data_IF_105744055121
#
_entry.id   IF_105744055121
#
_cell.length_a   1.000
_cell.length_b   1.000
_cell.length_c   1.000
_cell.angle_alpha   90.00
_cell.angle_beta   90.00
_cell.angle_gamma   90.00
#
_symmetry.space_group_name_H-M   'P 1'
#
loop_
_entity.id
_entity.type
_entity.pdbx_description
1 polymer ?
#
# COMPACT_ATOMS: atom_id res chain seq x y z
N UNK A 1 55.17 -19.47 12.77
CA UNK A 1 55.31 -18.68 11.42
C UNK A 1 53.41 -18.33 11.43
N UNK A 2 52.95 -17.21 11.92
CA UNK A 2 51.91 -16.77 12.81
C UNK A 2 51.17 -16.12 10.87
N UNK A 3 51.96 -15.31 10.28
CA UNK A 3 51.53 -15.12 8.78
C UNK A 3 50.58 -15.99 8.00
N UNK A 4 50.58 -17.76 8.20
CA UNK A 4 49.66 -18.33 7.63
C UNK A 4 48.37 -18.10 8.13
N UNK A 5 48.53 -18.01 9.81
CA UNK A 5 47.01 -17.72 10.69
C UNK A 5 46.45 -16.20 10.41
N UNK A 6 47.25 -15.45 10.07
CA UNK A 6 46.80 -13.96 9.58
C UNK A 6 46.21 -14.41 8.43
N UNK A 7 46.69 -14.75 7.08
CA UNK A 7 46.02 -14.79 6.18
C UNK A 7 44.62 -15.92 5.64
N UNK A 8 44.80 -17.25 6.91
CA UNK A 8 43.44 -18.12 7.24
C UNK A 8 41.95 -16.86 7.40
N UNK A 9 42.82 -15.92 8.48
CA UNK A 9 41.50 -15.36 9.06
C UNK A 9 41.15 -14.08 8.25
N UNK A 10 42.07 -13.20 7.29
CA UNK A 10 41.65 -12.61 6.63
C UNK A 10 40.92 -12.81 5.15
N UNK A 11 41.19 -14.27 4.28
CA UNK A 11 39.99 -14.80 4.18
C UNK A 11 38.85 -14.55 4.19
N UNK A 12 38.71 -15.49 5.70
CA UNK A 12 37.40 -15.78 6.02
C UNK A 12 36.67 -14.55 6.63
N UNK A 13 37.55 -13.43 6.93
CA UNK A 13 36.30 -11.73 7.14
C UNK A 13 36.27 -11.97 5.49
N UNK A 14 36.98 -11.73 4.67
CA UNK A 14 36.87 -11.82 3.20
C UNK A 14 35.46 -12.26 2.60
N UNK A 15 35.22 -13.81 3.06
CA UNK A 15 33.98 -14.46 2.71
C UNK A 15 33.02 -14.28 3.34
N UNK A 16 32.84 -13.88 4.93
CA UNK A 16 31.81 -13.80 5.54
C UNK A 16 31.20 -11.84 5.10
N UNK A 17 32.31 -11.72 4.74
CA UNK A 17 31.67 -9.86 4.04
C UNK A 17 31.37 -9.96 2.77
N UNK A 18 31.47 -10.98 2.44
CA UNK A 18 30.45 -10.96 0.76
C UNK A 18 29.36 -11.64 1.06
N UNK A 19 29.09 -11.97 1.78
CA UNK A 19 27.85 -13.23 2.03
C UNK A 19 26.89 -12.04 3.31
N UNK A 20 27.22 -11.39 3.58
CA UNK A 20 26.69 -10.03 4.48
C UNK A 20 26.91 -8.67 3.64
N UNK A 21 27.17 -9.25 2.64
CA UNK A 21 27.43 -7.85 1.37
C UNK A 21 26.35 -7.98 0.86
N UNK A 22 24.89 -7.72 0.99
CA UNK A 22 23.54 -8.45 0.83
C UNK A 22 23.65 -7.52 -0.58
N UNK A 23 23.77 -8.36 -1.54
CA UNK A 23 23.10 -8.72 -3.07
C UNK A 23 22.23 -8.50 -3.23
N UNK A 24 21.45 -8.94 -2.62
CA UNK A 24 19.78 -9.24 -2.55
C UNK A 24 18.77 -8.44 -2.00
N UNK A 25 19.21 -7.26 -1.83
CA UNK A 25 18.52 -5.69 -1.23
C UNK A 25 17.93 -5.64 -1.98
N UNK A 26 16.57 -5.50 -2.24
CA UNK A 26 15.26 -5.04 -3.40
C UNK A 26 16.22 -3.92 -3.42
N UNK A 27 15.67 -3.64 -4.91
CA UNK A 27 16.37 -2.09 -5.83
C UNK A 27 15.25 -0.90 -4.98
N UNK A 28 16.67 -0.65 -3.87
CA UNK A 28 15.97 0.22 -2.73
C UNK A 28 16.85 1.26 -2.51
N UNK A 29 17.36 1.86 -3.70
CA UNK A 29 18.40 3.20 -3.00
C UNK A 29 17.34 4.28 -3.23
N UNK A 30 17.63 5.15 -2.83
CA UNK A 30 17.01 6.69 -2.34
C UNK A 30 16.86 7.73 -3.81
N UNK A 31 17.04 7.00 -5.10
CA UNK A 31 16.96 7.80 -6.02
C UNK A 31 15.80 7.28 -6.63
N UNK A 32 15.00 8.76 -6.48
CA UNK A 32 13.58 9.24 -7.06
C UNK A 32 13.54 8.22 -8.67
N UNK A 33 12.50 7.43 -8.39
CA UNK A 33 11.83 6.78 -9.60
C UNK A 33 11.26 7.58 -10.10
N UNK A 34 12.16 8.01 -12.03
CA UNK A 34 11.20 8.95 -12.56
C UNK A 34 10.05 8.68 -13.55
N UNK A 35 8.60 8.64 -12.75
CA UNK A 35 8.22 9.05 -13.51
C UNK A 35 7.24 7.08 -13.34
N UNK A 36 7.30 6.64 -12.25
CA UNK A 36 7.03 5.44 -12.32
C UNK A 36 5.43 5.43 -12.26
N UNK A 37 4.98 5.52 -13.56
CA UNK A 37 3.20 5.36 -14.30
C UNK A 37 2.60 4.85 -13.05
N UNK A 38 1.99 5.66 -12.35
CA UNK A 38 0.79 5.08 -10.91
C UNK A 38 -0.01 4.58 -11.28
N UNK A 39 -0.13 2.93 -11.23
CA UNK A 39 -0.90 2.12 -11.96
C UNK A 39 -2.00 2.16 -10.91
N UNK A 40 -3.21 1.88 -11.61
CA UNK A 40 -4.29 1.24 -10.74
C UNK A 40 -4.09 0.60 -9.83
N UNK A 41 -4.53 0.43 -8.38
CA UNK A 41 -4.66 -0.68 -7.69
C UNK A 41 -5.73 -1.72 -8.52
N UNK A 42 -5.02 -3.07 -7.51
CA UNK A 42 -5.63 -4.60 -8.30
C UNK A 42 -7.57 -4.24 -8.02
N UNK A 43 -8.12 -4.86 -9.27
CA UNK A 43 -9.43 -4.98 -9.05
C UNK A 43 -9.97 -5.71 -8.03
N UNK A 44 -11.19 -5.84 -7.57
CA UNK A 44 -11.90 -6.76 -6.84
C UNK A 44 -13.35 -6.73 -6.46
N UNK A 45 -13.80 -7.72 -5.97
CA UNK A 45 -15.12 -7.27 -5.79
C UNK A 45 -15.93 -8.26 -6.65
N UNK A 46 -17.14 -8.32 -6.39
CA UNK A 46 -18.11 -9.18 -7.35
C UNK A 46 -18.13 -8.93 -8.56
N UNK A 47 -17.38 -9.83 -9.93
CA UNK A 47 -17.06 -8.57 -11.65
C UNK A 47 -16.12 -7.97 -11.43
N UNK A 48 -15.15 -7.93 -10.37
CA UNK A 48 -13.62 -6.64 -10.55
C UNK A 48 -14.55 -5.56 -10.86
N UNK A 49 -15.99 -5.02 -10.00
CA UNK A 49 -16.42 -3.82 -10.54
C UNK A 49 -15.21 -2.88 -9.10
N UNK A 50 -14.81 -3.25 -8.15
CA UNK A 50 -14.31 -2.39 -7.83
C UNK A 50 -12.67 -2.41 -7.86
N UNK A 51 -12.16 -1.27 -6.39
CA UNK A 51 -10.71 -0.83 -6.31
C UNK A 51 -10.15 -1.65 -5.04
N UNK A 52 -8.97 -1.82 -4.71
CA UNK A 52 -8.46 -1.78 -3.35
C UNK A 52 -8.00 -0.62 -3.43
N UNK A 53 -8.15 -0.62 -1.88
CA UNK A 53 -8.03 0.99 -1.60
C UNK A 53 -7.09 0.84 0.22
N UNK A 54 -6.93 -0.59 0.23
CA UNK A 54 -5.61 -0.95 1.55
C UNK A 54 -6.28 -2.88 1.51
N UNK A 55 -4.96 -3.09 2.11
CA UNK A 55 -5.01 -4.72 2.55
C UNK A 55 -6.14 -5.44 2.43
N UNK A 56 -7.07 -4.74 3.27
CA UNK A 56 -8.71 -5.43 3.72
C UNK A 56 -9.89 -4.46 3.37
N UNK A 57 -10.12 -3.64 2.23
CA UNK A 57 -10.64 -2.69 1.96
C UNK A 57 -10.92 -2.89 0.00
N UNK A 58 -12.00 -3.33 -0.11
CA UNK A 58 -12.46 -3.29 -0.91
C UNK A 58 -13.92 -2.72 -1.71
N UNK A 59 -13.51 -1.46 -2.38
CA UNK A 59 -14.95 -0.82 -2.98
C UNK A 59 -14.76 -0.49 -4.07
N UNK A 60 -16.68 -0.33 -4.44
CA UNK A 60 -16.79 0.18 -6.11
C UNK A 60 -18.14 0.84 -5.69
N UNK A 61 -18.35 1.95 -7.05
CA UNK A 61 -19.54 2.70 -6.88
C UNK A 61 -20.48 1.99 -6.78
N UNK A 62 -20.80 0.89 -7.17
CA UNK A 62 -22.29 0.63 -7.18
C UNK A 62 -21.94 -1.10 -6.30
N UNK A 63 -21.53 -1.62 -5.90
CA UNK A 63 -21.20 -2.16 -4.77
C UNK A 63 -20.85 -2.09 -3.85
N UNK A 64 -20.53 -0.43 -3.38
CA UNK A 64 -20.18 -0.18 -2.01
C UNK A 64 -18.83 -0.51 -1.22
N UNK A 65 -18.47 -0.64 -0.40
CA UNK A 65 -17.42 -0.79 0.50
C UNK A 65 -17.36 -2.56 1.30
N UNK A 66 -16.70 -3.29 1.52
CA UNK A 66 -16.06 -4.35 1.96
C UNK A 66 -14.92 -4.48 2.49
N UNK A 67 -15.23 -4.52 3.93
CA UNK A 67 -14.07 -4.90 4.89
C UNK A 67 -13.80 -5.63 5.22
N UNK A 68 -12.32 -7.08 5.17
CA UNK A 68 -12.09 -8.13 5.70
C UNK A 68 -12.82 -8.95 5.49
N UNK A 69 -13.66 -9.17 4.22
CA UNK A 69 -14.62 -9.90 3.55
C UNK A 69 -13.69 -10.69 2.45
N UNK A 70 -14.45 -12.17 2.04
CA UNK A 70 -13.56 -13.03 0.92
C UNK A 70 -13.13 -11.99 -0.35
N UNK A 71 -13.80 -10.94 -0.59
CA UNK A 71 -13.70 -10.27 -1.56
C UNK A 71 -12.44 -9.11 -1.41
N UNK A 72 -11.73 -8.76 -0.66
CA UNK A 72 -11.03 -8.24 0.04
C UNK A 72 -9.37 -9.09 0.01
N UNK A 73 -9.41 -10.31 -0.27
CA UNK A 73 -8.35 -11.46 -0.42
C UNK A 73 -7.59 -10.62 -1.30
N UNK A 74 -7.96 -10.63 -2.55
CA UNK A 74 -7.25 -9.81 -3.36
C UNK A 74 -6.33 -8.92 -3.38
N UNK A 75 -6.75 -7.91 -2.20
CA UNK A 75 -6.10 -6.81 -1.92
C UNK A 75 -4.78 -7.06 -1.29
N UNK A 76 -4.53 -8.23 -0.39
CA UNK A 76 -3.35 -8.23 0.05
C UNK A 76 -2.55 -8.74 -1.40
N UNK A 77 -2.47 -8.92 -2.62
CA UNK A 77 -1.63 -9.16 -3.29
C UNK A 77 -0.65 -7.95 -3.68
N UNK A 78 -1.23 -6.95 -2.97
CA UNK A 78 -1.14 -5.43 -3.83
C UNK A 78 0.18 -5.13 -2.64
N UNK A 79 0.39 -5.76 -1.32
CA UNK A 79 1.71 -5.78 -0.61
C UNK A 79 2.80 -6.63 -1.26
N UNK A 80 2.59 -7.71 -2.14
CA UNK A 80 3.92 -8.39 -2.35
C UNK A 80 4.46 -7.24 -3.89
N UNK A 81 3.88 -6.27 -4.46
CA UNK A 81 3.75 -5.89 -5.64
C UNK A 81 4.66 -4.38 -4.97
N UNK A 82 5.62 -4.27 -5.90
CA UNK A 82 7.04 -3.83 -5.45
C UNK A 82 6.72 -1.60 -6.21
N UNK A 83 5.74 -1.95 -7.14
CA UNK A 83 5.06 -1.07 -7.60
C UNK A 83 4.47 0.29 -7.10
N UNK A 84 4.45 1.32 -6.95
CA UNK A 84 3.07 2.20 -6.50
C UNK A 84 2.04 2.08 -6.89
N UNK A 85 0.54 2.18 -6.57
CA UNK A 85 -0.78 2.34 -7.19
C UNK A 85 -1.63 3.13 -6.77
N UNK A 86 -2.41 3.68 -7.29
CA UNK A 86 -3.32 4.51 -6.85
C UNK A 86 -4.92 3.91 -6.88
N UNK A 87 -5.29 4.07 -5.87
CA UNK A 87 -7.00 3.64 -5.80
C UNK A 87 -7.69 4.69 -6.92
N UNK A 88 -8.59 4.16 -7.71
CA UNK A 88 -9.44 5.04 -8.47
C UNK A 88 -10.48 6.17 -7.63
N UNK A 89 -11.17 6.82 -7.85
CA UNK A 89 -11.79 8.19 -7.66
C UNK A 89 -11.45 9.52 -7.44
N UNK A 90 -12.38 10.34 -6.99
CA UNK A 90 -11.84 12.07 -6.71
C UNK A 90 -11.14 11.67 -5.54
N UNK A 91 -10.08 12.58 -5.40
CA UNK A 91 -9.61 13.07 -3.70
C UNK A 91 -10.41 13.35 -3.40
N UNK A 92 -10.26 13.34 -1.58
CA UNK A 92 -10.96 13.86 -0.67
C UNK A 92 -10.54 13.44 0.93
N UNK A 93 -10.39 14.70 1.66
CA UNK A 93 -9.37 14.67 2.98
C UNK A 93 -8.02 15.05 2.82
N UNK A 94 -7.42 14.52 3.59
CA UNK A 94 -6.11 14.99 3.55
C UNK A 94 -5.28 13.64 2.78
N UNK A 95 -5.09 13.25 2.02
CA UNK A 95 -4.79 12.46 0.82
C UNK A 95 -5.57 10.75 1.05
N UNK A 96 -7.08 11.45 1.06
CA UNK A 96 -7.91 10.09 0.97
C UNK A 96 -8.51 9.87 -0.51
N UNK A 97 -9.43 8.67 -0.68
CA UNK A 97 -9.80 8.59 -2.42
C UNK A 97 -11.11 8.39 -2.27
N UNK A 98 -12.24 8.83 -3.20
CA UNK A 98 -13.31 8.86 -2.64
C UNK A 98 -14.09 7.07 -3.35
N UNK A 99 -14.05 6.17 -2.08
CA UNK A 99 -14.20 4.82 -2.89
C UNK A 99 -15.38 4.72 -3.05
N UNK A 100 -16.53 5.02 -2.21
CA UNK A 100 -17.67 4.58 -2.83
C UNK A 100 -19.04 6.35 -2.37
N UNK A 101 -19.97 6.45 -3.06
CA UNK A 101 -20.77 7.43 -2.62
C UNK A 101 -20.89 7.22 -0.88
N UNK A 102 -20.34 8.84 -0.44
CA UNK A 102 -20.26 9.14 1.04
C UNK A 102 -19.40 8.49 1.81
N UNK A 103 -18.49 8.12 1.06
CA UNK A 103 -16.92 6.89 1.53
C UNK A 103 -15.74 7.16 1.13
N UNK A 104 -14.82 7.99 2.09
CA UNK A 104 -13.60 8.02 1.63
C UNK A 104 -12.23 7.36 2.77
N UNK A 105 -11.40 6.59 1.39
CA UNK A 105 -10.54 5.89 2.42
C UNK A 105 -8.97 6.49 2.05
N UNK A 106 -8.51 6.43 3.14
CA UNK A 106 -6.94 6.86 3.54
C UNK A 106 -6.15 5.57 3.83
N UNK A 107 -5.45 4.45 3.29
CA UNK A 107 -4.21 3.83 3.55
C UNK A 107 -4.57 3.04 4.90
N UNK A 108 -6.20 2.59 4.76
CA UNK A 108 -6.51 1.87 5.62
C UNK A 108 -7.66 2.17 6.79
N UNK A 109 -7.73 3.58 6.55
CA UNK A 109 -8.64 3.98 7.53
C UNK A 109 -9.56 4.77 6.56
N UNK A 110 -11.26 4.65 6.62
CA UNK A 110 -12.22 5.08 6.17
C UNK A 110 -12.77 6.06 7.16
N UNK A 111 -13.61 6.50 6.20
CA UNK A 111 -15.00 8.17 6.76
C UNK A 111 -16.03 7.30 6.43
N UNK A 112 -16.53 7.72 7.16
CA UNK A 112 -18.24 7.81 6.54
C UNK A 112 -18.94 8.78 6.74
N UNK A 113 -19.60 9.43 5.83
CA UNK A 113 -20.18 10.49 5.83
C UNK A 113 -19.18 12.21 5.64
N UNK A 114 -19.38 12.19 4.31
CA UNK A 114 -18.51 13.13 3.46
C UNK A 114 -19.19 13.10 2.13
N UNK A 115 -20.37 14.52 1.56
CA UNK A 115 -20.44 14.29 0.26
C UNK A 115 -19.24 14.36 -0.78
N UNK A 116 -18.94 13.90 -1.46
CA UNK A 116 -18.00 13.61 -2.84
C UNK A 116 -18.73 14.48 -3.52
N UNK A 117 -18.48 15.44 -3.67
CA UNK A 117 -18.65 16.34 -4.64
C UNK A 117 -18.02 17.82 -4.44
N UNK A 118 -17.55 18.48 -5.61
CA UNK A 118 -17.44 19.79 -6.23
C UNK A 118 -17.21 20.99 -4.93
N UNK A 119 -16.03 21.02 -4.58
CA UNK A 119 -15.61 22.22 -4.41
C UNK A 119 -16.26 23.27 -3.14
N UNK A 120 -16.76 22.12 -2.00
CA UNK A 120 -16.84 22.69 -0.87
C UNK A 120 -16.46 22.77 0.47
N UNK A 121 -16.40 24.09 1.17
CA UNK A 121 -15.58 23.60 2.47
C UNK A 121 -15.84 22.84 3.24
N UNK A 122 -14.76 22.17 3.73
CA UNK A 122 -14.63 22.71 5.59
C UNK A 122 -15.68 21.59 6.28
N UNK A 123 -16.36 21.10 5.67
CA UNK A 123 -16.54 19.48 7.27
C UNK A 123 -16.33 18.67 7.48
N UNK A 124 -15.78 19.09 8.61
CA UNK A 124 -15.48 18.02 9.60
C UNK A 124 -15.76 16.19 9.63
N UNK A 125 -14.46 15.84 9.14
CA UNK A 125 -14.51 14.62 9.02
C UNK A 125 -14.80 13.71 10.78
N UNK A 126 -16.29 13.33 10.63
CA UNK A 126 -16.27 12.88 11.88
C UNK A 126 -16.22 11.77 12.36
N UNK A 127 -14.71 11.80 13.41
CA UNK A 127 -14.03 10.23 13.52
C UNK A 127 -15.49 9.61 14.18
N UNK A 128 -16.04 8.68 13.14
CA UNK A 128 -16.96 7.36 13.63
C UNK A 128 -16.48 6.06 13.10
N UNK A 129 -16.39 5.23 13.81
CA UNK A 129 -15.64 4.36 13.99
C UNK A 129 -14.10 3.71 13.40
N UNK A 130 -13.28 4.23 13.59
CA UNK A 130 -12.07 3.09 14.28
C UNK A 130 -12.99 1.61 14.46
N UNK A 131 -13.32 1.01 13.59
CA UNK A 131 -13.50 -0.37 13.83
C UNK A 131 -12.41 -1.44 12.58
N UNK A 132 -11.19 -1.95 13.85
CA UNK A 132 -9.98 -2.21 13.34
C UNK A 132 -10.20 -2.91 14.50
N UNK A 133 -10.90 -4.36 14.03
CA UNK A 133 -11.79 -5.46 14.84
C UNK A 133 -10.18 -6.13 15.62
N UNK A 134 -10.06 -5.94 16.90
CA UNK A 134 -8.87 -6.83 17.12
C UNK A 134 -9.08 -7.99 17.50
#
# INVERSE_FOLDING_TARGET
MPAGILSAFLFCLLTLSSACYIQNCPRGGKRSLPDAEIRQCIRCGPGNRGNCFGPNICCGEEMGCYFGTPETLRCLEENFLPSPCEAGGKPCGADGRCAAPGICCNDGIYWRGGVGNRGGEGKKWSEKERSVKK
#
